data_IF_263461645706
#
_entry.id   IF_263461645706
#
_cell.length_a   1.000
_cell.length_b   1.000
_cell.length_c   1.000
_cell.angle_alpha   90.00
_cell.angle_beta   90.00
_cell.angle_gamma   90.00
#
_symmetry.space_group_name_H-M   'P 1'
#
loop_
_entity.id
_entity.type
_entity.pdbx_description
1 polymer ?
#
# COMPACT_ATOMS: atom_id res chain seq x y z
N UNK A 1 13.36 -6.46 -24.89
CA UNK A 1 13.85 -7.83 -24.25
C UNK A 1 12.51 -8.62 -23.97
N UNK A 2 13.11 -9.75 -24.37
CA UNK A 2 12.01 -11.13 -23.01
C UNK A 2 12.15 -10.87 -21.84
N UNK A 3 11.12 -11.23 -21.14
CA UNK A 3 11.27 -10.98 -19.49
C UNK A 3 10.29 -12.11 -19.19
N UNK A 4 10.53 -12.64 -18.30
CA UNK A 4 8.97 -13.92 -17.44
C UNK A 4 9.19 -12.82 -16.03
N UNK A 5 8.09 -12.65 -15.64
CA UNK A 5 7.53 -12.24 -14.37
C UNK A 5 6.79 -13.24 -13.11
N UNK A 6 7.36 -13.80 -12.75
CA UNK A 6 6.78 -14.93 -11.92
C UNK A 6 5.84 -14.04 -10.27
N UNK A 7 4.91 -14.34 -10.49
CA UNK A 7 4.09 -14.35 -9.86
C UNK A 7 3.02 -13.17 -9.67
N UNK A 8 1.59 -12.80 -10.45
CA UNK A 8 0.98 -11.71 -11.09
C UNK A 8 -0.23 -11.42 -10.00
N UNK A 9 0.90 -10.90 -8.56
CA UNK A 9 0.28 -9.87 -7.65
C UNK A 9 0.22 -8.39 -8.24
N UNK A 10 -0.19 -7.75 -7.20
CA UNK A 10 0.10 -6.67 -7.37
C UNK A 10 0.80 -5.79 -7.91
N UNK A 11 2.10 -6.01 -7.54
CA UNK A 11 3.59 -5.74 -7.88
C UNK A 11 3.85 -6.27 -9.32
N UNK A 12 3.71 -7.47 -9.54
CA UNK A 12 4.37 -8.58 -10.77
C UNK A 12 3.33 -8.10 -11.92
N UNK A 13 1.96 -7.65 -11.29
CA UNK A 13 1.52 -7.47 -12.84
C UNK A 13 1.18 -5.99 -13.46
N UNK A 14 1.67 -5.08 -12.70
CA UNK A 14 1.99 -4.09 -12.91
C UNK A 14 3.40 -3.62 -13.34
N UNK A 15 4.67 -4.55 -12.94
CA UNK A 15 5.64 -4.66 -13.48
C UNK A 15 5.80 -5.30 -14.91
N UNK A 16 4.76 -6.51 -15.11
CA UNK A 16 4.76 -6.87 -16.61
C UNK A 16 4.34 -6.62 -17.57
N UNK A 17 2.96 -5.36 -16.62
CA UNK A 17 1.93 -4.71 -18.35
C UNK A 17 3.45 -3.14 -18.44
N UNK A 18 3.36 -2.79 -17.16
CA UNK A 18 4.80 -1.51 -17.58
C UNK A 18 5.75 -2.02 -18.51
N UNK A 19 6.51 -2.97 -18.34
CA UNK A 19 7.44 -3.39 -19.19
C UNK A 19 6.91 -3.83 -20.59
N UNK A 20 6.09 -4.45 -21.22
CA UNK A 20 5.32 -4.73 -21.78
C UNK A 20 5.01 -3.38 -22.51
N UNK A 21 4.80 -2.43 -22.18
CA UNK A 21 4.07 -1.17 -22.00
C UNK A 21 5.57 -0.13 -23.56
N UNK A 22 6.90 -0.76 -22.24
CA UNK A 22 8.30 -0.25 -22.91
C UNK A 22 8.51 -0.92 -24.20
N UNK A 23 7.96 -1.69 -24.79
CA UNK A 23 8.15 -2.78 -25.93
C UNK A 23 8.99 -4.06 -25.53
N UNK A 24 8.71 -4.21 -24.37
CA UNK A 24 9.24 -5.85 -23.94
C UNK A 24 8.45 -7.04 -24.62
N UNK A 25 8.62 -7.71 -24.75
CA UNK A 25 7.70 -9.00 -24.74
C UNK A 25 8.00 -9.76 -23.22
N UNK A 26 6.41 -10.00 -22.62
CA UNK A 26 6.73 -10.08 -20.90
C UNK A 26 5.98 -11.22 -20.56
N UNK A 27 6.28 -12.70 -20.68
CA UNK A 27 5.53 -13.86 -19.77
C UNK A 27 5.32 -13.94 -18.46
N UNK A 28 4.01 -13.03 -17.91
CA UNK A 28 3.95 -13.11 -16.72
C UNK A 28 2.92 -14.67 -16.10
N UNK A 29 3.65 -15.50 -14.81
CA UNK A 29 3.98 -16.90 -14.45
C UNK A 29 2.84 -16.99 -13.13
N UNK A 30 1.61 -17.45 -13.32
CA UNK A 30 1.22 -17.75 -11.79
C UNK A 30 0.61 -18.73 -11.98
N UNK A 31 1.04 -19.56 -10.27
CA UNK A 31 0.52 -21.30 -10.12
C UNK A 31 -0.73 -21.15 -9.91
N UNK A 32 -1.80 -19.98 -9.77
CA UNK A 32 -3.24 -19.75 -9.83
C UNK A 32 -3.78 -19.87 -10.99
N UNK A 33 -4.66 -21.11 -11.75
CA UNK A 33 -4.74 -21.17 -12.87
C UNK A 33 -6.39 -20.17 -13.65
N UNK A 34 -7.26 -20.34 -12.59
CA UNK A 34 -8.29 -19.53 -12.68
C UNK A 34 -7.88 -17.77 -12.84
N UNK A 35 -6.91 -17.13 -12.12
CA UNK A 35 -6.52 -16.02 -12.24
C UNK A 35 -5.72 -15.78 -13.47
N UNK A 36 -4.45 -16.77 -13.91
CA UNK A 36 -4.17 -16.87 -15.35
C UNK A 36 -5.46 -16.73 -16.88
N UNK A 37 -6.40 -17.90 -16.52
CA UNK A 37 -7.04 -17.72 -17.20
C UNK A 37 -8.30 -16.74 -17.32
N UNK A 38 -8.55 -15.72 -16.69
CA UNK A 38 -8.97 -14.45 -16.48
C UNK A 38 -8.29 -13.20 -16.93
N UNK A 39 -6.69 -13.28 -16.72
CA UNK A 39 -5.72 -12.37 -17.46
C UNK A 39 -5.78 -12.36 -19.10
N UNK A 40 -5.98 -14.01 -19.27
CA UNK A 40 -4.97 -14.27 -20.55
C UNK A 40 -6.59 -14.03 -21.46
N UNK A 41 -7.80 -13.59 -20.93
CA UNK A 41 -9.10 -13.16 -21.77
C UNK A 41 -9.03 -11.78 -21.36
N UNK A 42 -8.42 -11.13 -20.50
CA UNK A 42 -8.36 -9.40 -20.78
C UNK A 42 -8.66 -8.56 -19.88
N UNK A 43 -8.87 -9.73 -18.59
CA UNK A 43 -9.97 -9.10 -17.42
C UNK A 43 -9.13 -9.37 -16.11
N UNK A 44 -8.60 -7.84 -15.74
CA UNK A 44 -7.93 -7.68 -14.62
C UNK A 44 -8.18 -8.27 -12.98
N UNK A 45 -7.54 -8.83 -12.63
CA UNK A 45 -7.52 -9.25 -11.03
C UNK A 45 -7.41 -7.97 -9.99
N UNK A 46 -6.61 -7.36 -10.34
CA UNK A 46 -6.57 -5.73 -8.78
C UNK A 46 -7.02 -4.76 -9.57
N UNK A 47 -7.73 -3.82 -8.83
CA UNK A 47 -7.83 -2.48 -8.68
C UNK A 47 -6.78 -1.45 -8.82
N UNK A 48 -5.89 -1.22 -9.75
CA UNK A 48 -5.42 0.01 -9.95
C UNK A 48 -5.57 0.95 -11.03
N UNK A 49 -5.42 2.68 -10.98
CA UNK A 49 -5.99 3.58 -12.17
C UNK A 49 -4.49 3.27 -13.20
N UNK A 50 -5.48 3.21 -14.19
CA UNK A 50 -4.88 3.80 -15.67
C UNK A 50 -4.25 2.15 -15.47
N UNK A 51 -3.99 0.63 -15.12
CA UNK A 51 -3.86 -0.17 -15.82
C UNK A 51 -4.26 -1.23 -16.93
N UNK A 52 -5.34 -1.20 -17.02
CA UNK A 52 -6.80 -1.46 -17.52
C UNK A 52 -6.19 -1.26 -18.95
N UNK A 53 -5.93 -0.06 -19.24
CA UNK A 53 -5.49 0.52 -20.74
C UNK A 53 -4.43 -0.23 -21.14
N UNK A 54 -3.31 -0.11 -20.19
CA UNK A 54 -2.07 -0.59 -20.83
C UNK A 54 -2.10 -2.33 -21.06
N UNK A 55 -2.60 -2.49 -20.30
CA UNK A 55 -2.60 -3.84 -20.07
C UNK A 55 -3.29 -4.64 -21.24
N UNK A 56 -4.67 -4.51 -21.77
CA UNK A 56 -5.23 -4.48 -22.55
C UNK A 56 -4.59 -4.23 -23.90
N UNK A 57 -4.23 -3.36 -23.78
CA UNK A 57 -3.34 -2.67 -25.39
C UNK A 57 -2.19 -4.12 -25.51
N UNK A 58 -1.37 -4.18 -24.40
CA UNK A 58 -0.16 -5.28 -24.78
C UNK A 58 -0.64 -6.28 -24.89
N UNK A 59 -1.74 -6.43 -24.35
CA UNK A 59 -2.19 -7.94 -24.56
C UNK A 59 -3.10 -8.53 -26.06
N UNK A 60 -3.53 -7.18 -26.45
CA UNK A 60 -3.73 -7.55 -28.11
C UNK A 60 -3.04 -7.42 -29.16
N UNK A 61 -1.72 -6.76 -28.64
CA UNK A 61 -0.19 -6.38 -29.29
C UNK A 61 0.81 -7.34 -29.11
N UNK A 62 0.19 -8.73 -28.50
CA UNK A 62 0.94 -9.84 -28.24
C UNK A 62 2.45 -9.90 -27.12
N UNK A 63 2.68 -8.85 -26.96
CA UNK A 63 3.49 -8.14 -25.83
C UNK A 63 3.33 -8.74 -24.25
N UNK A 64 2.54 -8.75 -23.85
CA UNK A 64 1.95 -9.37 -22.44
C UNK A 64 1.02 -10.65 -22.76
N UNK A 65 2.06 -11.75 -21.78
CA UNK A 65 1.37 -13.23 -22.15
C UNK A 65 1.10 -13.86 -20.42
N UNK A 66 0.49 -15.13 -20.65
CA UNK A 66 0.14 -15.25 -19.23
C UNK A 66 0.19 -17.00 -19.38
N UNK A 67 0.74 -17.94 -18.21
CA UNK A 67 0.83 -18.72 -18.08
C UNK A 67 1.02 -19.10 -17.04
N UNK A 68 0.86 -20.75 -16.34
CA UNK A 68 0.53 -21.82 -15.00
C UNK A 68 2.25 -22.23 -15.16
N UNK A 69 2.80 -22.41 -16.25
CA UNK A 69 4.10 -23.72 -16.78
C UNK A 69 5.35 -22.68 -16.41
N UNK A 70 6.10 -22.60 -14.85
CA UNK A 70 7.31 -22.05 -15.12
C UNK A 70 8.37 -22.39 -16.39
N UNK A 71 8.73 -23.71 -16.86
CA UNK A 71 9.57 -23.94 -17.50
C UNK A 71 9.64 -23.35 -19.25
N UNK A 72 8.34 -23.10 -19.43
CA UNK A 72 7.81 -22.50 -20.90
C UNK A 72 7.84 -21.29 -20.42
N UNK A 73 7.14 -20.53 -19.34
CA UNK A 73 7.17 -18.95 -19.67
C UNK A 73 8.60 -18.44 -19.39
N UNK A 74 9.95 -19.37 -18.47
CA UNK A 74 11.19 -18.38 -18.71
C UNK A 74 12.32 -19.03 -19.83
N UNK A 75 11.69 -20.12 -20.56
CA UNK A 75 12.75 -20.62 -21.41
C UNK A 75 13.24 -19.54 -22.42
N UNK A 76 12.84 -18.45 -22.87
CA UNK A 76 13.07 -17.62 -23.77
C UNK A 76 13.60 -16.54 -23.31
N UNK A 77 13.64 -16.11 -22.05
CA UNK A 77 13.93 -14.96 -20.77
C UNK A 77 15.29 -14.92 -20.34
N UNK A 78 15.70 -13.43 -20.86
CA UNK A 78 17.18 -13.12 -19.92
C UNK A 78 16.98 -12.89 -19.18
N UNK A 79 15.62 -12.07 -18.50
CA UNK A 79 15.25 -11.59 -17.53
C UNK A 79 14.49 -11.75 -16.38
N UNK A 80 14.26 -12.78 -15.76
CA UNK A 80 13.21 -13.48 -14.44
C UNK A 80 12.81 -12.58 -13.31
N UNK A 81 12.04 -12.00 -13.41
CA UNK A 81 11.21 -11.13 -12.17
C UNK A 81 10.75 -11.82 -11.50
N UNK A 82 11.23 -11.82 -9.65
CA UNK A 82 10.83 -12.77 -8.63
C UNK A 82 10.06 -11.72 -7.94
N UNK A 83 8.23 -11.58 -8.40
CA UNK A 83 7.09 -10.69 -7.32
C UNK A 83 6.30 -11.77 -6.75
N UNK A 84 6.33 -12.48 -5.72
CA UNK A 84 6.09 -13.54 -5.18
C UNK A 84 5.80 -12.77 -3.65
N UNK A 85 4.26 -13.55 -2.99
CA UNK A 85 4.26 -12.66 -1.79
C UNK A 85 5.41 -13.11 -0.96
N UNK A 86 5.56 -12.15 0.06
CA UNK A 86 6.57 -12.40 0.90
C UNK A 86 5.13 -12.12 2.78
N UNK A 87 4.32 -12.59 2.74
CA UNK A 87 3.42 -12.45 3.81
C UNK A 87 4.11 -12.62 5.02
N UNK A 88 3.80 -11.83 6.29
CA UNK A 88 4.43 -11.74 7.66
C UNK A 88 3.61 -13.50 7.92
N UNK A 89 5.02 -13.85 9.01
CA UNK A 89 5.33 -15.35 9.30
C UNK A 89 4.32 -15.06 11.09
N UNK A 90 4.38 -16.25 11.91
CA UNK A 90 3.72 -15.74 13.15
C UNK A 90 4.52 -15.29 14.32
N UNK A 91 5.54 -15.08 13.69
CA UNK A 91 6.89 -14.66 14.72
C UNK A 91 6.86 -12.56 13.64
N UNK A 92 6.57 -12.49 13.01
CA UNK A 92 6.78 -11.40 12.48
C UNK A 92 7.80 -11.46 11.46
N UNK A 93 8.55 -12.10 10.98
CA UNK A 93 9.52 -12.45 9.77
C UNK A 93 8.73 -12.45 8.55
N UNK A 94 9.37 -12.23 7.61
CA UNK A 94 8.93 -12.86 5.76
C UNK A 94 9.25 -13.71 5.74
N UNK A 95 7.59 -14.72 5.55
CA UNK A 95 8.01 -15.99 4.35
C UNK A 95 8.37 -15.95 3.45
N UNK A 96 9.73 -16.30 3.68
CA UNK A 96 10.45 -16.40 2.09
C UNK A 96 10.09 -17.87 1.38
N UNK A 97 9.40 -18.61 1.90
CA UNK A 97 9.00 -20.04 0.94
C UNK A 97 9.00 -20.73 0.10
N UNK A 98 7.84 -19.52 -1.00
CA UNK A 98 7.57 -19.03 -1.99
C UNK A 98 8.80 -18.59 -3.44
N UNK A 99 9.77 -17.77 -2.81
CA UNK A 99 10.70 -17.14 -3.53
C UNK A 99 11.42 -18.40 -3.55
N UNK A 100 12.42 -19.57 -2.35
CA UNK A 100 12.99 -20.17 -2.46
C UNK A 100 12.69 -21.57 -3.15
N UNK A 101 11.38 -21.57 -3.18
CA UNK A 101 11.04 -23.13 -3.67
C UNK A 101 11.18 -22.12 -5.33
N UNK A 102 10.60 -21.26 -5.97
CA UNK A 102 10.40 -20.77 -7.64
C UNK A 102 12.15 -20.49 -7.72
N UNK A 103 12.96 -20.46 -6.61
CA UNK A 103 15.07 -20.46 -7.00
C UNK A 103 15.04 -21.83 -7.18
N UNK A 104 14.73 -22.57 -6.87
CA UNK A 104 15.19 -24.09 -6.45
C UNK A 104 14.93 -24.86 -7.69
N UNK A 105 13.57 -24.57 -8.08
CA UNK A 105 12.53 -24.45 -9.42
C UNK A 105 13.18 -24.00 -10.71
N UNK A 106 14.19 -23.39 -10.67
CA UNK A 106 14.69 -22.17 -11.61
C UNK A 106 16.43 -23.07 -12.02
N UNK A 107 17.03 -23.13 -10.82
CA UNK A 107 18.15 -24.30 -11.17
C UNK A 107 17.88 -25.12 -11.91
N UNK A 108 16.71 -26.17 -11.63
CA UNK A 108 16.80 -27.02 -12.62
C UNK A 108 16.20 -26.92 -14.15
N UNK A 109 15.77 -25.70 -14.34
CA UNK A 109 15.71 -25.30 -15.63
C UNK A 109 16.00 -24.44 -16.35
N UNK A 110 17.63 -23.54 -15.84
CA UNK A 110 18.36 -22.50 -16.48
C UNK A 110 19.23 -23.45 -17.29
N UNK A 111 19.24 -23.26 -18.30
CA UNK A 111 20.64 -24.00 -19.38
C UNK A 111 21.37 -23.09 -19.79
N UNK A 112 21.00 -21.47 -19.61
CA UNK A 112 21.85 -20.66 -20.55
C UNK A 112 21.78 -19.23 -19.05
N UNK A 113 22.87 -18.34 -19.37
CA UNK A 113 23.09 -16.93 -18.99
C UNK A 113 21.72 -16.64 -18.52
N UNK A 114 21.08 -16.01 -17.15
CA UNK A 114 20.06 -15.44 -17.00
C UNK A 114 19.94 -14.55 -15.89
N UNK A 115 19.30 -13.67 -16.04
CA UNK A 115 19.32 -12.39 -14.66
C UNK A 115 18.50 -12.77 -13.93
N UNK A 116 18.42 -13.41 -12.52
CA UNK A 116 17.35 -13.08 -11.59
C UNK A 116 17.29 -12.00 -11.05
N UNK A 117 15.81 -11.07 -10.80
CA UNK A 117 15.92 -9.78 -10.48
C UNK A 117 14.58 -10.69 -9.24
N UNK A 118 15.24 -10.22 -7.94
CA UNK A 118 14.13 -10.32 -6.71
C UNK A 118 13.58 -8.92 -6.68
N UNK A 119 12.44 -8.53 -7.03
CA UNK A 119 11.57 -7.71 -6.90
C UNK A 119 10.64 -7.70 -5.87
N UNK A 120 10.36 -8.47 -5.04
CA UNK A 120 9.69 -8.52 -3.72
C UNK A 120 10.37 -7.47 -2.71
N UNK A 121 9.64 -7.28 -1.76
CA UNK A 121 10.33 -6.43 -0.46
C UNK A 121 10.49 -8.12 0.66
N UNK A 122 11.63 -8.13 0.62
CA UNK A 122 12.56 -9.54 1.36
C UNK A 122 13.28 -8.72 2.47
N UNK A 123 13.46 -9.41 3.48
CA UNK A 123 14.82 -9.64 4.70
C UNK A 123 16.17 -9.37 3.76
N UNK A 124 17.09 -8.53 4.39
CA UNK A 124 18.75 -8.65 3.95
C UNK A 124 19.05 -10.32 4.22
N UNK A 125 19.81 -10.33 2.87
CA UNK A 125 20.28 -11.61 2.70
C UNK A 125 19.61 -12.18 2.09
N UNK A 126 18.55 -12.01 1.31
CA UNK A 126 17.68 -12.90 0.70
C UNK A 126 18.38 -13.17 -0.95
N UNK A 127 18.64 -12.35 -1.49
CA UNK A 127 19.85 -12.37 -2.87
C UNK A 127 20.81 -13.96 -2.37
N UNK A 128 21.05 -13.60 -1.65
CA UNK A 128 22.46 -15.06 -1.25
C UNK A 128 21.46 -15.92 -1.40
N UNK A 129 20.28 -15.99 -0.73
CA UNK A 129 19.71 -17.30 -0.33
C UNK A 129 18.94 -17.50 -1.82
N UNK A 130 18.11 -16.70 -2.65
CA UNK A 130 18.14 -17.01 -4.22
C UNK A 130 19.44 -17.57 -4.89
N UNK A 131 20.20 -17.26 -5.39
CA UNK A 131 21.85 -17.74 -5.08
C UNK A 131 22.28 -18.76 -5.03
N UNK A 132 21.93 -19.04 -3.58
CA UNK A 132 21.99 -20.29 -3.12
C UNK A 132 21.29 -21.50 -3.78
N UNK A 133 19.79 -20.89 -3.65
CA UNK A 133 18.91 -21.79 -3.88
C UNK A 133 18.83 -22.44 -5.50
N UNK A 134 19.18 -21.72 -6.19
CA UNK A 134 19.44 -21.50 -7.88
C UNK A 134 20.75 -22.59 -7.91
N UNK A 135 22.07 -22.25 -7.41
CA UNK A 135 23.52 -22.73 -7.59
C UNK A 135 23.11 -24.23 -7.01
N UNK A 136 22.46 -24.61 -6.40
CA UNK A 136 22.34 -26.04 -5.90
C UNK A 136 21.91 -27.08 -7.32
N UNK A 137 21.35 -26.92 -8.05
CA UNK A 137 21.00 -27.35 -9.46
C UNK A 137 21.21 -26.85 -10.81
N UNK A 138 21.75 -25.62 -10.97
CA UNK A 138 22.08 -25.00 -12.08
C UNK A 138 23.50 -24.92 -12.12
N UNK A 139 23.82 -25.79 -13.65
CA UNK A 139 25.34 -25.28 -14.12
C UNK A 139 25.58 -24.23 -14.91
N UNK A 140 24.50 -23.42 -15.63
CA UNK A 140 24.19 -22.15 -16.44
C UNK A 140 25.28 -20.91 -15.54
N UNK A 141 26.26 -20.18 -16.16
CA UNK A 141 26.04 -18.55 -15.64
C UNK A 141 24.67 -18.05 -15.09
N UNK A 142 24.41 -17.33 -14.51
CA UNK A 142 23.38 -16.24 -13.94
C UNK A 142 23.72 -15.27 -12.73
N UNK A 143 23.40 -14.38 -12.61
CA UNK A 143 23.44 -12.90 -11.88
C UNK A 143 21.91 -13.10 -11.07
N UNK A 144 21.98 -13.09 -9.10
CA UNK A 144 20.94 -12.32 -8.68
C UNK A 144 20.79 -10.94 -8.42
N UNK A 145 19.95 -10.00 -8.59
CA UNK A 145 19.88 -8.79 -8.55
C UNK A 145 18.46 -8.60 -7.53
N UNK A 146 19.06 -7.54 -6.85
CA UNK A 146 17.90 -6.80 -5.92
C UNK A 146 17.61 -5.42 -6.42
N UNK A 147 15.77 -6.22 -6.59
CA UNK A 147 15.32 -4.71 -7.35
C UNK A 147 14.17 -4.43 -6.59
N UNK A 148 14.50 -3.76 -5.49
CA UNK A 148 12.83 -3.75 -4.58
C UNK A 148 12.07 -2.45 -5.45
N UNK A 149 10.73 -2.59 -5.73
CA UNK A 149 9.59 -1.77 -6.29
C UNK A 149 9.51 -0.18 -4.79
N UNK A 150 9.03 1.00 -5.67
CA UNK A 150 8.93 1.54 -4.68
C UNK A 150 7.36 2.25 -5.26
N UNK A 151 6.62 1.17 -5.37
CA UNK A 151 4.75 1.60 -6.20
C UNK A 151 4.32 2.19 -4.79
N UNK A 152 3.41 2.92 -4.85
CA UNK A 152 2.55 3.32 -4.46
C UNK A 152 1.03 2.56 -5.06
N UNK A 153 0.37 1.68 -4.45
CA UNK A 153 -1.31 1.49 -4.48
C UNK A 153 -2.10 2.51 -4.45
N UNK A 154 -2.52 2.78 -6.38
CA UNK A 154 -3.38 3.41 -6.70
C UNK A 154 -2.94 4.99 -7.57
N UNK A 155 -1.30 4.40 -7.61
CA UNK A 155 -0.05 5.32 -8.36
C UNK A 155 0.95 4.31 -9.60
N UNK A 156 0.77 3.18 -8.54
CA UNK A 156 1.75 2.58 -9.21
C UNK A 156 2.16 2.72 -10.83
N UNK A 157 1.16 2.61 -11.63
CA UNK A 157 1.81 2.73 -12.95
C UNK A 157 2.34 4.06 -13.11
N UNK A 158 2.11 4.99 -12.41
CA UNK A 158 2.38 6.77 -12.67
C UNK A 158 4.17 6.02 -11.76
N UNK A 159 4.35 6.04 -10.67
CA UNK A 159 5.48 5.49 -9.68
C UNK A 159 6.42 4.56 -11.21
N UNK A 160 5.96 3.87 -12.36
CA UNK A 160 6.65 2.73 -12.54
C UNK A 160 7.14 3.41 -13.80
N UNK A 161 6.49 4.06 -14.67
CA UNK A 161 6.85 4.76 -15.88
C UNK A 161 7.63 5.84 -15.75
N UNK A 162 7.40 6.60 -14.51
CA UNK A 162 8.12 8.11 -13.85
C UNK A 162 8.86 7.74 -12.97
N UNK A 163 9.61 7.14 -12.77
CA UNK A 163 10.43 6.68 -11.34
C UNK A 163 10.80 8.14 -10.41
N UNK A 164 10.90 8.33 -9.05
CA UNK A 164 11.71 8.98 -8.38
C UNK A 164 13.73 8.65 -8.73
N UNK A 165 13.69 7.20 -8.75
CA UNK A 165 14.62 6.54 -8.70
C UNK A 165 14.51 5.02 -8.62
N UNK A 166 15.67 4.05 -9.46
CA UNK A 166 15.74 3.04 -9.58
C UNK A 166 16.68 2.68 -8.81
N UNK A 167 16.48 1.23 -7.32
CA UNK A 167 17.73 0.99 -6.44
C UNK A 167 17.56 -0.27 -7.21
N UNK A 168 19.00 -0.92 -7.54
CA UNK A 168 19.66 -1.98 -7.81
C UNK A 168 20.91 -2.71 -7.40
N UNK A 169 20.51 -3.29 -6.73
CA UNK A 169 21.78 -4.38 -5.74
C UNK A 169 22.51 -5.51 -6.45
N UNK A 170 23.45 -5.36 -7.03
CA UNK A 170 23.87 -6.13 -8.04
C UNK A 170 25.78 -6.17 -8.24
N UNK A 171 26.29 -7.19 -7.64
CA UNK A 171 28.38 -6.72 -8.02
C UNK A 171 28.33 -7.13 -9.29
N UNK A 172 27.46 -7.61 -9.70
CA UNK A 172 27.93 -7.97 -11.53
C UNK A 172 27.53 -6.41 -12.49
N UNK A 173 28.94 -6.29 -13.05
CA UNK A 173 28.82 -5.41 -14.35
C UNK A 173 27.89 -5.61 -15.65
N UNK A 174 27.87 -7.49 -15.90
CA UNK A 174 27.25 -7.85 -16.65
C UNK A 174 25.72 -7.59 -16.46
N UNK A 175 25.24 -7.98 -15.59
CA UNK A 175 23.92 -7.48 -14.88
C UNK A 175 23.57 -5.96 -14.97
N UNK A 176 24.41 -4.66 -14.25
CA UNK A 176 24.24 -3.86 -14.25
C UNK A 176 24.08 -3.07 -15.55
N UNK A 177 24.69 -3.57 -16.35
CA UNK A 177 24.22 -3.45 -17.99
C UNK A 177 23.59 -3.03 -18.36
N UNK A 178 22.78 -5.12 -18.56
CA UNK A 178 21.52 -4.92 -19.00
C UNK A 178 20.45 -4.59 -18.15
N UNK A 179 20.06 -4.48 -16.55
CA UNK A 179 19.33 -3.80 -15.91
C UNK A 179 19.54 -2.43 -16.35
N UNK A 180 20.65 -1.46 -17.02
CA UNK A 180 20.43 0.02 -17.40
C UNK A 180 19.54 -0.18 -18.52
N UNK A 181 19.75 -1.47 -19.82
CA UNK A 181 19.40 -1.04 -20.67
C UNK A 181 17.73 -1.60 -20.47
N UNK A 182 16.89 -2.18 -19.84
CA UNK A 182 15.94 -2.55 -19.09
C UNK A 182 14.85 -1.12 -18.88
N UNK A 183 15.97 -0.38 -17.94
CA UNK A 183 14.99 1.12 -17.45
C UNK A 183 15.32 2.05 -18.09
N UNK A 184 16.25 2.33 -19.11
CA UNK A 184 16.69 3.35 -20.18
C UNK A 184 15.61 4.18 -20.88
N UNK A 185 14.14 3.21 -21.18
CA UNK A 185 13.02 4.46 -21.53
C UNK A 185 12.02 4.90 -20.35
N UNK A 186 12.13 4.65 -19.03
CA UNK A 186 11.64 5.18 -17.95
C UNK A 186 12.38 6.61 -17.07
N UNK A 187 14.29 6.39 -17.67
CA UNK A 187 14.93 7.12 -17.38
C UNK A 187 14.94 8.45 -17.83
N UNK A 188 14.68 9.75 -16.86
CA UNK A 188 14.76 11.09 -17.66
C UNK A 188 15.79 11.80 -17.35
N UNK A 189 16.22 13.16 -17.69
CA UNK A 189 17.51 13.76 -17.07
C UNK A 189 17.92 13.75 -16.01
N UNK A 190 17.14 13.52 -14.97
CA UNK A 190 17.61 14.07 -13.82
C UNK A 190 16.88 12.73 -12.70
N UNK A 191 16.60 11.62 -13.79
CA UNK A 191 16.20 9.72 -12.73
C UNK A 191 17.26 9.17 -12.83
N UNK A 192 17.91 8.51 -11.72
CA UNK A 192 19.33 7.63 -11.80
C UNK A 192 19.07 6.29 -11.16
N UNK A 193 19.48 5.53 -11.53
CA UNK A 193 19.69 4.09 -11.54
C UNK A 193 20.85 4.12 -10.79
N UNK A 194 20.95 3.67 -8.95
CA UNK A 194 21.07 3.90 -8.18
C UNK A 194 21.65 2.48 -7.94
N UNK A 195 23.29 2.31 -7.90
CA UNK A 195 23.94 0.60 -7.87
C UNK A 195 23.98 0.56 -6.76
N UNK A 196 23.97 -0.44 -5.86
CA UNK A 196 25.01 -0.65 -4.49
C UNK A 196 24.94 -2.12 -4.75
N UNK A 197 25.57 -2.91 -3.68
CA UNK A 197 25.21 -4.67 -3.03
C UNK A 197 23.46 -4.74 -2.59
N UNK A 198 23.46 -6.01 -3.02
CA UNK A 198 22.20 -6.13 -2.73
C UNK A 198 21.23 -6.40 -1.63
N UNK A 199 22.83 -6.69 -0.44
CA UNK A 199 22.28 -5.97 1.17
C UNK A 199 21.18 -5.00 1.18
N UNK A 200 22.27 -3.51 0.61
CA UNK A 200 22.35 -2.34 0.96
C UNK A 200 21.15 -1.97 0.35
N UNK A 201 20.65 -2.56 -1.16
CA UNK A 201 19.30 -2.66 -2.00
C UNK A 201 18.32 -3.13 -0.63
N UNK A 202 17.82 -4.17 -0.72
CA UNK A 202 17.49 -4.93 0.60
C UNK A 202 16.70 -4.19 1.48
N UNK A 203 17.87 -3.47 2.46
CA UNK A 203 17.83 -2.59 3.47
C UNK A 203 16.95 -1.33 3.30
N UNK A 204 17.46 -0.32 1.84
CA UNK A 204 16.64 0.29 1.43
C UNK A 204 15.52 0.54 1.26
N UNK A 205 15.02 -0.31 1.10
CA UNK A 205 13.51 -0.51 0.55
C UNK A 205 12.69 -0.63 2.11
N UNK A 206 13.56 -1.57 3.17
CA UNK A 206 12.90 -1.64 4.61
C UNK A 206 12.68 0.07 5.47
N UNK A 207 13.92 0.68 4.99
CA UNK A 207 14.32 2.05 5.77
C UNK A 207 13.34 2.67 5.11
N UNK A 208 12.90 2.83 3.64
CA UNK A 208 12.16 4.01 2.96
C UNK A 208 11.14 4.07 3.50
N UNK A 209 10.36 2.88 3.85
CA UNK A 209 8.82 2.20 4.29
C UNK A 209 9.10 2.67 5.90
N UNK A 210 9.87 2.11 6.51
CA UNK A 210 10.17 3.04 8.19
C UNK A 210 9.98 4.22 8.02
N UNK A 211 11.07 4.47 7.57
CA UNK A 211 10.89 6.33 8.13
C UNK A 211 9.82 7.08 7.35
N UNK A 212 9.05 6.56 6.08
CA UNK A 212 7.79 7.39 5.71
C UNK A 212 6.61 7.36 6.55
N UNK A 213 6.52 5.78 7.56
CA UNK A 213 5.76 5.66 8.35
C UNK A 213 6.05 6.29 9.85
N UNK A 214 7.53 6.66 10.02
CA UNK A 214 8.09 7.50 11.38
C UNK A 214 7.34 8.77 11.15
N UNK A 215 7.30 9.55 9.46
CA UNK A 215 6.87 10.80 9.88
C UNK A 215 5.14 10.62 9.78
N UNK A 216 4.62 9.57 9.60
CA UNK A 216 2.73 9.93 9.72
C UNK A 216 2.92 9.72 11.67
N UNK A 217 3.73 8.83 11.77
CA UNK A 217 3.30 8.58 13.58
C UNK A 217 4.21 9.96 14.06
N UNK A 218 4.95 10.52 13.94
CA UNK A 218 5.14 11.40 14.29
C UNK A 218 4.38 12.88 14.33
N UNK A 219 3.52 13.03 13.03
CA UNK A 219 2.70 13.98 12.81
C UNK A 219 1.42 13.96 13.84
N UNK A 220 1.03 12.66 13.75
CA UNK A 220 -0.11 11.85 14.91
C UNK A 220 0.00 12.55 16.46
N UNK A 221 1.31 12.60 17.10
CA UNK A 221 1.73 12.68 18.05
C UNK A 221 2.05 14.28 18.07
N UNK A 222 2.10 14.98 17.20
CA UNK A 222 2.09 16.54 17.69
C UNK A 222 0.56 16.45 17.63
N UNK A 223 -0.18 15.88 16.56
CA UNK A 223 -1.35 16.52 16.27
C UNK A 223 -2.03 16.07 17.75
N UNK A 224 -2.09 15.12 18.68
CA UNK A 224 -2.40 15.15 19.77
C UNK A 224 -1.78 15.76 20.76
N UNK A 225 -0.64 16.56 20.41
CA UNK A 225 -0.09 17.49 21.57
C UNK A 225 -0.40 18.81 21.33
N UNK A 226 -1.18 19.21 19.47
CA UNK A 226 -1.67 20.26 19.26
C UNK A 226 -3.41 20.55 19.78
N UNK A 227 -3.74 19.68 20.43
CA UNK A 227 -5.07 19.22 20.85
C UNK A 227 -5.40 19.79 22.40
N UNK A 228 -3.86 19.34 22.99
CA UNK A 228 -3.55 19.96 24.35
C UNK A 228 -3.70 21.35 24.45
N UNK A 229 -2.56 21.70 23.75
CA UNK A 229 -1.92 23.44 23.80
C UNK A 229 -3.01 23.88 23.37
N UNK A 230 -4.07 23.38 22.36
CA UNK A 230 -4.86 24.41 21.77
C UNK A 230 -3.88 25.52 20.93
N UNK A 231 -3.21 24.41 19.75
CA UNK A 231 -2.47 24.50 18.69
C UNK A 231 -3.59 23.95 17.64
N UNK A 232 -3.27 23.94 16.13
CA UNK A 232 -3.50 23.76 14.85
C UNK A 232 -2.39 22.94 14.24
N UNK A 233 -2.64 21.53 13.96
CA UNK A 233 -1.71 20.61 13.21
C UNK A 233 -1.71 20.98 11.79
N UNK A 234 -2.77 21.55 11.24
CA UNK A 234 -2.25 22.44 9.91
C UNK A 234 -1.42 22.97 9.54
N UNK A 235 -1.61 24.34 10.74
CA UNK A 235 -0.49 25.11 10.94
C UNK A 235 0.69 24.52 10.63
N UNK A 236 1.00 23.66 11.88
CA UNK A 236 2.64 23.18 12.08
C UNK A 236 2.65 22.32 11.07
N UNK A 237 1.68 21.61 10.28
CA UNK A 237 2.28 20.68 8.95
C UNK A 237 3.02 21.89 8.10
N UNK A 238 2.24 22.85 7.85
CA UNK A 238 2.49 23.66 6.76
C UNK A 238 3.90 24.22 6.86
N UNK A 239 4.46 24.98 8.19
CA UNK A 239 5.64 25.19 9.12
C UNK A 239 6.41 24.78 8.72
N UNK A 240 6.51 23.21 9.00
CA UNK A 240 7.19 22.22 8.99
C UNK A 240 7.97 22.21 7.66
N UNK A 241 6.75 21.52 6.98
CA UNK A 241 7.01 21.76 5.14
C UNK A 241 7.30 22.20 4.57
N UNK A 242 7.37 23.55 4.73
CA UNK A 242 8.48 24.56 3.72
C UNK A 242 10.36 24.53 4.19
N UNK A 243 10.50 23.49 5.28
CA UNK A 243 11.93 23.09 5.51
C UNK A 243 11.84 22.24 4.44
N UNK A 244 12.87 22.79 3.28
CA UNK A 244 13.55 21.64 2.14
C UNK A 244 14.48 19.95 2.66
N UNK A 245 14.79 20.18 4.07
CA UNK A 245 15.17 19.48 4.92
C UNK A 245 14.55 18.32 4.97
N UNK A 246 13.15 18.65 5.40
CA UNK A 246 11.74 18.07 5.95
C UNK A 246 10.75 17.62 4.55
N UNK A 247 10.73 18.10 4.19
CA UNK A 247 9.91 18.04 3.00
C UNK A 247 8.69 18.01 3.31
N UNK A 248 7.62 18.43 2.30
CA UNK A 248 6.13 18.37 2.36
C UNK A 248 5.33 16.77 2.66
N UNK A 249 5.73 15.86 1.55
CA UNK A 249 5.23 14.48 2.02
C UNK A 249 5.16 13.85 3.27
N UNK A 250 4.10 13.19 3.56
CA UNK A 250 4.06 12.34 4.66
C UNK A 250 4.05 13.19 5.89
N UNK A 251 3.89 14.10 6.20
CA UNK A 251 3.60 15.39 7.05
C UNK A 251 1.69 15.23 7.70
N UNK A 252 1.23 14.16 6.82
CA UNK A 252 -0.47 14.56 7.07
C UNK A 252 -1.23 13.81 8.32
N UNK A 253 -1.32 14.26 9.65
CA UNK A 253 -2.09 13.58 10.27
C UNK A 253 -3.26 12.99 10.17
N UNK A 254 -3.66 11.65 10.97
CA UNK A 254 -4.96 11.38 11.05
C UNK A 254 -4.88 9.70 12.06
N UNK A 255 -6.09 9.09 11.37
CA UNK A 255 -6.49 7.96 12.53
C UNK A 255 -5.21 6.29 12.36
N UNK A 256 -3.98 7.28 11.45
CA UNK A 256 -3.15 5.98 11.84
C UNK A 256 -3.25 5.78 10.35
N UNK A 257 -1.67 5.07 10.13
CA UNK A 257 -1.40 4.16 8.37
C UNK A 257 -1.80 2.75 8.31
N UNK A 258 -2.12 2.35 8.03
CA UNK A 258 -2.71 1.01 7.36
C UNK A 258 -1.99 0.40 5.39
N UNK A 259 -2.75 -1.17 4.79
CA UNK A 259 -1.93 -1.24 3.68
C UNK A 259 -1.04 -1.98 4.15
N UNK A 260 -0.71 -2.99 3.00
CA UNK A 260 -0.23 -4.48 2.63
C UNK A 260 1.18 -3.84 2.96
N UNK A 261 1.81 -2.55 3.08
CA UNK A 261 3.45 -2.62 3.27
C UNK A 261 3.80 -1.86 4.82
N UNK A 262 3.51 -0.89 4.97
CA UNK A 262 3.78 -0.18 6.15
C UNK A 262 3.90 -1.27 6.93
N UNK A 263 3.04 -1.34 7.82
CA UNK A 263 2.73 -2.33 8.56
C UNK A 263 3.59 -3.65 8.87
N UNK A 264 3.43 -4.54 7.70
CA UNK A 264 4.24 -5.65 7.58
C UNK A 264 5.83 -4.97 7.57
N UNK A 265 6.34 -4.08 7.21
CA UNK A 265 7.76 -3.44 6.70
C UNK A 265 8.31 -3.47 8.46
N UNK A 266 7.71 -2.56 8.55
CA UNK A 266 8.00 -1.92 9.89
C UNK A 266 8.44 -3.29 10.92
N UNK A 267 7.04 -4.18 11.19
CA UNK A 267 7.27 -5.38 11.85
C UNK A 267 8.51 -6.56 11.13
N UNK A 268 8.69 -6.28 10.15
CA UNK A 268 9.94 -7.41 9.14
C UNK A 268 11.01 -6.35 9.94
N UNK A 269 11.30 -4.79 9.54
CA UNK A 269 12.62 -4.41 9.83
C UNK A 269 13.10 -4.63 11.37
N UNK A 270 11.90 -4.65 12.14
CA UNK A 270 12.28 -4.30 14.09
C UNK A 270 12.78 -6.02 14.05
N UNK A 271 11.67 -7.13 13.24
CA UNK A 271 12.39 -8.45 13.53
C UNK A 271 14.23 -8.55 13.28
N UNK A 272 14.22 -8.21 11.85
CA UNK A 272 15.39 -8.59 11.55
C UNK A 272 16.61 -8.02 12.07
N UNK A 273 16.20 -6.80 12.85
CA UNK A 273 16.85 -5.81 13.58
C UNK A 273 17.42 -7.06 15.11
N UNK A 274 16.38 -7.41 15.66
CA UNK A 274 16.42 -8.40 16.80
C UNK A 274 17.62 -9.80 16.54
N UNK A 275 17.31 -10.16 15.22
CA UNK A 275 18.26 -11.09 14.62
C UNK A 275 19.30 -11.04 14.66
N UNK A 276 20.15 -9.64 15.05
CA UNK A 276 21.54 -9.17 14.91
C UNK A 276 21.95 -8.34 16.27
N UNK A 277 20.71 -8.84 16.89
CA UNK A 277 20.81 -8.41 18.51
C UNK A 277 20.84 -6.92 18.66
N UNK A 278 20.30 -6.16 18.00
CA UNK A 278 19.43 -4.84 17.99
C UNK A 278 18.45 -4.12 18.23
N UNK A 279 18.09 -3.65 19.16
CA UNK A 279 16.63 -3.09 19.49
C UNK A 279 16.57 -2.31 18.95
N UNK A 280 15.32 -2.10 17.72
CA UNK A 280 15.05 -0.74 16.81
C UNK A 280 13.93 0.04 17.74
N UNK A 281 14.25 0.99 18.73
CA UNK A 281 13.14 1.63 19.45
C UNK A 281 12.61 2.45 19.29
N UNK A 282 13.08 3.16 17.90
CA UNK A 282 11.65 4.32 17.15
C UNK A 282 10.96 3.19 16.56
N UNK A 283 11.35 2.29 15.68
CA UNK A 283 10.15 1.68 15.18
C UNK A 283 9.46 0.96 16.11
N UNK A 284 9.91 0.26 17.20
CA UNK A 284 8.72 -0.16 18.18
C UNK A 284 7.73 1.27 18.94
N UNK A 285 8.19 1.93 19.02
CA UNK A 285 7.23 3.21 19.70
C UNK A 285 6.24 3.64 18.17
N UNK A 286 6.81 3.50 16.59
CA UNK A 286 5.92 3.83 15.75
C UNK A 286 4.93 3.01 15.52
N UNK A 287 5.13 1.78 15.34
CA UNK A 287 4.02 0.41 15.80
C UNK A 287 2.98 1.10 16.83
N UNK A 288 3.49 0.76 18.36
CA UNK A 288 2.52 1.54 19.05
C UNK A 288 1.54 2.13 19.43
N UNK A 289 2.30 3.63 18.86
CA UNK A 289 1.49 4.92 18.50
C UNK A 289 0.62 4.59 17.22
N UNK A 290 0.80 4.09 16.22
CA UNK A 290 -0.15 3.72 15.70
C UNK A 290 -1.25 2.98 15.99
N UNK A 291 -0.79 1.62 16.06
CA UNK A 291 -1.79 0.75 16.88
C UNK A 291 -2.96 1.56 17.70
N UNK A 292 -2.46 2.42 18.84
CA UNK A 292 -3.41 3.81 19.51
C UNK A 292 -4.23 4.31 18.50
N UNK A 293 -3.63 4.86 17.69
CA UNK A 293 -3.97 6.21 16.64
C UNK A 293 -5.13 5.62 15.63
N UNK A 294 -4.84 4.31 15.20
CA UNK A 294 -6.35 3.60 14.71
C UNK A 294 -7.49 3.50 15.48
N UNK A 295 -7.54 4.00 16.62
CA UNK A 295 -8.53 3.59 17.35
C UNK A 295 -9.29 4.99 17.97
N UNK A 296 -8.12 6.51 17.92
CA UNK A 296 -8.07 7.74 18.23
C UNK A 296 -9.70 8.74 18.04
N UNK A 297 -10.45 7.78 17.14
CA UNK A 297 -11.95 8.37 17.35
C UNK A 297 -12.90 7.76 17.61
N UNK A 298 -12.79 6.55 17.95
CA UNK A 298 -13.67 5.83 19.17
C UNK A 298 -14.03 6.61 20.39
N UNK A 299 -13.13 6.91 21.37
CA UNK A 299 -13.19 7.61 22.23
C UNK A 299 -14.17 9.03 22.37
N UNK A 300 -13.94 9.73 21.09
CA UNK A 300 -14.58 10.86 20.88
C UNK A 300 -15.89 10.49 20.45
N UNK A 301 -16.14 9.54 20.10
CA UNK A 301 -17.59 9.73 19.54
C UNK A 301 -18.21 8.61 21.12
N UNK A 302 -17.85 8.11 21.49
CA UNK A 302 -18.21 7.62 22.68
C UNK A 302 -18.31 9.23 23.68
N UNK A 303 -17.76 9.59 23.94
CA UNK A 303 -17.76 10.89 24.37
C UNK A 303 -18.71 11.86 24.36
N UNK A 304 -19.01 12.37 22.70
CA UNK A 304 -20.09 13.32 22.87
C UNK A 304 -21.23 12.37 22.48
N UNK A 305 -21.13 10.85 22.51
CA UNK A 305 -23.20 10.39 22.83
C UNK A 305 -22.87 9.92 24.18
N UNK A 306 -22.08 10.49 25.11
CA UNK A 306 -22.12 10.44 26.88
C UNK A 306 -22.00 8.43 26.91
N UNK A 307 -21.12 7.77 26.33
CA UNK A 307 -20.59 6.51 26.25
C UNK A 307 -22.31 5.90 26.15
N UNK A 308 -23.44 6.38 25.27
CA UNK A 308 -24.42 5.23 24.82
C UNK A 308 -24.41 5.44 23.33
N UNK A 309 -23.73 4.02 22.75
CA UNK A 309 -23.88 4.16 21.48
C UNK A 309 -24.98 3.19 20.95
N UNK A 310 -25.37 2.51 21.90
CA UNK A 310 -26.59 1.55 21.53
C UNK A 310 -27.69 1.51 20.31
N UNK A 311 -27.73 1.27 18.91
CA UNK A 311 -28.58 1.27 18.57
C UNK A 311 -28.68 3.11 17.73
N UNK A 312 -27.50 3.82 17.54
CA UNK A 312 -27.16 4.52 17.39
C UNK A 312 -26.33 3.80 15.92
N UNK A 313 -26.92 5.28 14.64
CA UNK A 313 -26.62 5.13 13.06
C UNK A 313 -25.43 5.22 12.95
N UNK A 314 -24.26 5.28 12.76
CA UNK A 314 -22.79 5.85 12.57
C UNK A 314 -22.82 5.39 11.21
N UNK A 315 -22.66 6.46 10.17
CA UNK A 315 -22.34 6.23 9.13
C UNK A 315 -20.15 6.48 8.94
N UNK A 316 -20.40 5.53 7.94
CA UNK A 316 -18.69 5.80 7.38
C UNK A 316 -18.49 5.66 6.28
N UNK A 317 -17.73 6.87 5.92
CA UNK A 317 -17.06 7.03 4.13
C UNK A 317 -15.55 6.37 4.33
N UNK A 318 -15.75 5.94 3.22
CA UNK A 318 -14.14 5.58 3.75
C UNK A 318 -13.70 4.27 4.04
N UNK A 319 -13.26 3.10 3.74
CA UNK A 319 -13.28 1.87 4.01
C UNK A 319 -11.43 1.02 3.80
N UNK A 320 -11.24 1.38 2.54
CA UNK A 320 -9.62 1.12 1.68
C UNK A 320 -8.86 2.00 2.94
N UNK A 321 -7.75 1.51 3.12
CA UNK A 321 -6.36 2.41 3.87
C UNK A 321 -6.34 3.40 3.65
N UNK A 322 -6.22 4.26 1.87
CA UNK A 322 -6.15 5.01 1.32
C UNK A 322 -6.58 5.55 0.22
N UNK A 323 -7.24 6.50 -0.72
CA UNK A 323 -7.77 6.77 -1.69
C UNK A 323 -7.24 5.73 -2.91
N UNK A 324 -7.85 5.65 -3.90
CA UNK A 324 -7.47 5.03 -5.39
C UNK A 324 -6.88 3.39 -5.48
N UNK A 325 -7.31 2.81 -4.32
CA UNK A 325 -7.47 1.31 -3.75
C UNK A 325 -8.36 0.71 -3.41
N UNK A 326 -8.36 -0.50 -3.70
CA UNK A 326 -9.76 -1.04 -2.84
C UNK A 326 -8.72 -2.04 -1.65
N UNK A 327 -7.88 -1.97 -0.89
CA UNK A 327 -7.32 -2.30 -0.27
C UNK A 327 -7.66 -2.30 0.88
N UNK A 328 -8.40 -3.00 1.86
CA UNK A 328 -8.74 -2.59 3.19
C UNK A 328 -7.88 -3.33 4.14
N UNK A 329 -6.42 -3.71 3.80
CA UNK A 329 -5.92 -4.45 5.19
C UNK A 329 -5.06 -3.74 6.02
N UNK A 330 -5.49 -3.92 7.26
CA UNK A 330 -4.94 -3.21 8.56
C UNK A 330 -5.54 -1.53 7.98
N UNK A 331 -6.54 -1.05 7.48
CA UNK A 331 -7.20 0.00 7.27
C UNK A 331 -8.04 0.31 9.01
N UNK A 332 -7.58 1.31 9.46
CA UNK A 332 -8.24 2.01 10.56
C UNK A 332 -9.81 1.94 10.34
N UNK A 333 -10.20 2.27 9.31
CA UNK A 333 -11.73 2.01 9.34
C UNK A 333 -12.24 0.88 10.18
N UNK A 334 -11.29 -0.32 9.67
CA UNK A 334 -12.35 -2.13 10.52
C UNK A 334 -12.05 -1.91 11.34
N UNK A 335 -11.12 -1.23 12.26
CA UNK A 335 -10.86 -1.07 13.68
C UNK A 335 -11.55 -0.57 14.36
N UNK A 336 -12.15 0.88 14.01
CA UNK A 336 -13.22 1.68 14.11
C UNK A 336 -14.31 0.93 13.70
N UNK A 337 -15.13 0.47 13.09
CA UNK A 337 -16.12 -0.23 12.52
C UNK A 337 -16.08 -1.34 13.62
N UNK A 338 -15.49 -1.83 13.74
CA UNK A 338 -15.18 -3.28 14.67
C UNK A 338 -15.60 -2.68 16.15
N UNK A 339 -14.71 -1.68 16.72
CA UNK A 339 -15.13 -1.04 18.13
C UNK A 339 -16.78 -0.65 18.45
N UNK A 340 -17.09 -0.04 17.16
CA UNK A 340 -18.06 0.85 17.24
C UNK A 340 -19.39 -0.08 17.31
N UNK A 341 -19.36 -1.45 16.76
CA UNK A 341 -20.15 -2.80 16.78
C UNK A 341 -20.38 -3.27 17.72
N UNK A 342 -19.03 -3.37 18.35
CA UNK A 342 -19.15 -3.80 19.81
C UNK A 342 -19.84 -2.98 21.38
N UNK A 343 -19.79 -1.89 20.93
CA UNK A 343 -20.94 -0.33 21.79
C UNK A 343 -22.20 -0.58 21.30
N UNK A 344 -22.30 -1.62 20.59
CA UNK A 344 -23.70 -1.79 20.08
C UNK A 344 -24.60 -0.89 18.94
N UNK A 345 -23.46 0.25 18.41
CA UNK A 345 -24.25 0.74 16.87
C UNK A 345 -24.43 0.45 15.53
N UNK A 346 -25.58 1.00 14.68
CA UNK A 346 -25.58 0.35 13.77
C UNK A 346 -24.64 1.32 12.42
N UNK A 347 -24.41 0.28 11.73
CA UNK A 347 -23.17 1.02 11.21
C UNK A 347 -23.84 0.98 9.24
N UNK A 348 -23.69 1.89 8.64
CA UNK A 348 -23.97 2.38 7.40
C UNK A 348 -22.35 2.52 6.94
N UNK A 349 -21.85 1.66 5.71
CA UNK A 349 -20.66 2.64 5.19
C UNK A 349 -20.87 2.46 3.95
N UNK A 350 -20.03 3.62 3.23
CA UNK A 350 -19.75 3.53 1.72
C UNK A 350 -18.07 3.55 1.38
N UNK A 351 -17.16 3.05 0.21
CA UNK A 351 -16.26 3.47 -0.45
C UNK A 351 -16.33 3.41 -1.94
N UNK A 352 -15.77 3.77 -2.60
CA UNK A 352 -15.82 3.70 -3.94
C UNK A 352 -15.36 2.32 -4.53
N UNK A 353 -14.62 1.76 -4.03
CA UNK A 353 -13.63 0.50 -4.58
C UNK A 353 -13.82 -0.88 -3.63
N UNK A 354 -13.36 -0.65 -2.37
CA UNK A 354 -13.62 -1.29 -0.95
C UNK A 354 -14.62 -2.21 -0.76
N UNK A 355 -15.75 -1.76 -1.03
CA UNK A 355 -17.30 -2.23 -0.47
C UNK A 355 -17.01 -4.12 -0.64
N UNK A 356 -16.59 -4.41 -1.64
CA UNK A 356 -16.81 -6.08 -1.96
C UNK A 356 -15.50 -6.73 -1.00
N UNK A 357 -14.29 -6.03 -0.77
CA UNK A 357 -13.59 -6.73 -0.08
C UNK A 357 -13.82 -6.33 1.54
N UNK A 358 -14.70 -5.72 1.97
CA UNK A 358 -15.48 -5.06 3.26
C UNK A 358 -16.21 -6.12 3.51
N UNK A 359 -16.75 -6.45 2.61
CA UNK A 359 -18.29 -7.35 2.45
C UNK A 359 -17.73 -9.01 3.32
N UNK A 360 -16.59 -9.47 2.43
CA UNK A 360 -16.12 -10.44 2.42
C UNK A 360 -15.42 -10.56 4.53
N UNK A 361 -15.09 -9.27 4.51
CA UNK A 361 -14.33 -9.21 5.88
C UNK A 361 -15.35 -9.36 6.96
N UNK A 362 -16.16 -8.39 6.77
CA UNK A 362 -16.91 -8.23 7.62
C UNK A 362 -18.25 -8.91 7.71
N UNK A 363 -18.83 -9.62 6.76
CA UNK A 363 -20.16 -9.97 6.11
C UNK A 363 -21.11 -9.30 6.45
N UNK A 364 -22.52 -9.86 6.50
CA UNK A 364 -23.65 -8.85 7.03
C UNK A 364 -23.67 -7.99 8.42
N UNK A 365 -22.37 -7.68 9.03
CA UNK A 365 -22.70 -6.95 9.92
C UNK A 365 -22.95 -5.19 9.70
N UNK A 366 -22.54 -5.18 8.88
CA UNK A 366 -22.75 -4.00 8.78
C UNK A 366 -23.58 -3.34 7.08
N UNK A 367 -24.69 -2.54 6.74
CA UNK A 367 -24.87 -2.23 5.64
C UNK A 367 -23.80 -1.43 4.92
N UNK A 368 -23.46 -2.32 3.60
CA UNK A 368 -22.78 -1.53 2.32
C UNK A 368 -23.30 -0.95 1.46
N UNK A 369 -23.55 0.52 0.95
CA UNK A 369 -24.84 1.12 -0.18
C UNK A 369 -24.18 2.37 -0.32
N UNK A 370 -24.77 3.22 -0.76
CA UNK A 370 -24.43 4.45 -1.48
C UNK A 370 -23.62 5.64 -0.71
N UNK A 371 -23.24 6.31 -1.43
CA UNK A 371 -22.57 7.40 -0.32
C UNK A 371 -23.93 8.29 0.65
N UNK A 372 -24.58 8.75 -0.23
CA UNK A 372 -25.80 9.38 0.39
C UNK A 372 -26.50 8.60 1.14
N UNK A 373 -27.12 7.46 0.66
CA UNK A 373 -27.55 6.88 1.53
C UNK A 373 -27.01 6.15 2.85
N UNK A 374 -25.38 5.80 2.72
CA UNK A 374 -25.42 5.64 4.13
C UNK A 374 -25.20 6.91 5.45
N UNK A 375 -25.73 7.94 4.84
CA UNK A 375 -25.45 8.86 5.99
C UNK A 375 -27.33 8.98 6.04
N UNK A 376 -28.28 8.57 5.54
CA UNK A 376 -29.40 8.96 5.67
C UNK A 376 -30.23 8.25 7.08
N UNK A 377 -30.95 8.68 7.94
CA UNK A 377 -30.94 9.13 9.16
C UNK A 377 -29.34 8.98 9.93
N UNK A 378 -28.63 8.88 9.69
CA UNK A 378 -27.54 8.91 10.75
C UNK A 378 -27.27 9.85 11.75
N UNK A 379 -26.85 9.20 13.46
CA UNK A 379 -26.45 9.70 14.18
C UNK A 379 -25.13 10.78 14.09
N UNK A 380 -24.19 10.24 13.39
CA UNK A 380 -23.09 10.74 13.10
C UNK A 380 -22.24 10.20 11.87
N UNK A 381 -21.61 10.79 11.30
CA UNK A 381 -20.93 10.67 10.17
C UNK A 381 -19.14 10.56 10.48
N UNK A 382 -18.47 9.44 10.34
CA UNK A 382 -17.27 8.81 10.01
C UNK A 382 -16.48 9.02 9.03
N UNK A 383 -15.42 9.96 8.80
CA UNK A 383 -14.52 10.33 7.50
C UNK A 383 -13.48 9.26 7.66
N UNK A 384 -13.44 8.38 7.28
CA UNK A 384 -11.94 6.99 7.72
C UNK A 384 -10.77 7.48 6.46
N UNK A 385 -11.26 7.37 5.20
CA UNK A 385 -10.44 7.91 3.94
C UNK A 385 -10.61 8.96 3.17
N UNK A 386 -9.87 9.56 2.70
CA UNK A 386 -10.12 10.90 2.10
C UNK A 386 -10.04 10.85 0.70
N UNK A 387 -11.11 10.17 -0.22
CA UNK A 387 -11.31 10.00 -1.45
C UNK A 387 -11.79 11.39 -2.13
N UNK A 388 -11.79 11.26 -2.98
CA UNK A 388 -11.72 12.97 -3.51
C UNK A 388 -13.38 13.54 -3.62
N UNK A 389 -14.36 12.71 -3.87
CA UNK A 389 -15.21 12.55 -3.92
C UNK A 389 -16.61 12.92 -2.59
N UNK A 390 -15.49 12.76 -1.08
CA UNK A 390 -15.56 13.48 0.16
C UNK A 390 -15.23 14.29 0.44
N UNK A 391 -14.58 15.03 -0.31
CA UNK A 391 -13.82 16.55 -0.66
C UNK A 391 -14.59 17.26 -0.52
N UNK A 392 -15.84 17.38 -1.58
CA UNK A 392 -16.19 18.17 -1.77
C UNK A 392 -17.96 18.05 -2.54
N UNK A 393 -19.02 17.53 -1.66
CA UNK A 393 -19.95 16.64 -1.19
C UNK A 393 -20.69 18.01 -1.15
N UNK A 394 -22.19 17.40 -1.44
CA UNK A 394 -23.82 18.32 -1.40
C UNK A 394 -23.92 18.37 0.20
N UNK A 395 -23.48 19.61 0.89
CA UNK A 395 -23.45 19.75 2.13
C UNK A 395 -25.43 19.73 2.41
N UNK A 396 -26.00 20.30 1.64
CA UNK A 396 -27.18 20.94 1.80
C UNK A 396 -28.43 19.61 1.41
N UNK A 397 -27.55 18.58 0.90
CA UNK A 397 -27.94 17.19 0.93
C UNK A 397 -27.65 16.50 1.83
N UNK A 398 -26.57 16.80 2.82
CA UNK A 398 -25.89 15.90 3.71
C UNK A 398 -26.95 16.36 4.95
N UNK A 399 -27.08 17.54 4.93
CA UNK A 399 -27.39 18.04 6.05
C UNK A 399 -28.91 18.08 6.14
N UNK A 400 -29.62 17.46 4.88
CA UNK A 400 -31.03 17.41 4.94
C UNK A 400 -31.18 15.66 5.41
N UNK A 401 -30.27 15.01 5.23
CA UNK A 401 -30.70 13.47 5.31
C UNK A 401 -30.14 12.95 6.62
N UNK A 402 -28.99 13.34 7.03
CA UNK A 402 -28.62 13.01 8.31
C UNK A 402 -29.45 13.85 9.51
N UNK A 403 -29.73 12.60 10.33
CA UNK A 403 -30.39 12.88 11.86
C UNK A 403 -30.06 13.91 12.60
N UNK A 404 -28.78 13.72 12.74
CA UNK A 404 -27.81 14.79 13.62
C UNK A 404 -26.65 15.33 12.54
N UNK A 405 -26.34 16.50 12.87
CA UNK A 405 -25.12 17.21 11.64
C UNK A 405 -24.12 17.10 12.59
N UNK A 406 -23.51 15.95 12.64
CA UNK A 406 -22.21 15.58 13.43
C UNK A 406 -21.16 14.74 12.49
N UNK A 407 -20.02 15.41 12.24
CA UNK A 407 -18.97 14.72 11.57
C UNK A 407 -17.53 14.59 12.59
N UNK A 408 -17.01 13.17 12.47
CA UNK A 408 -15.59 12.86 13.16
C UNK A 408 -14.89 12.42 11.68
N UNK A 409 -14.05 13.18 11.45
CA UNK A 409 -13.20 13.59 10.66
C UNK A 409 -11.97 13.08 10.87
N UNK A 410 -11.22 11.76 10.55
CA UNK A 410 -10.47 11.19 10.55
C UNK A 410 -8.93 11.45 9.66
N UNK A 411 -9.32 12.08 8.89
CA UNK A 411 -8.41 12.65 7.24
C UNK A 411 -8.41 13.83 7.28
N UNK A 412 -9.07 15.12 8.22
CA UNK A 412 -9.20 16.33 7.67
C UNK A 412 -9.25 17.00 7.05
N UNK A 413 -10.41 16.41 6.48
CA UNK A 413 -10.79 16.56 4.85
C UNK A 413 -11.29 17.85 5.14
N UNK A 414 -12.13 18.55 5.87
CA UNK A 414 -13.00 19.70 5.70
C UNK A 414 -12.24 21.12 6.38
N UNK A 415 -12.60 22.01 5.84
CA UNK A 415 -12.12 23.48 6.45
C UNK A 415 -13.07 23.75 7.62
N UNK A 416 -12.79 24.36 8.82
CA UNK A 416 -12.89 24.19 10.60
C UNK A 416 -14.34 25.63 10.15
N UNK A 417 -14.04 26.64 9.41
CA UNK A 417 -14.63 27.77 9.03
C UNK A 417 -15.79 27.25 8.14
N UNK A 418 -15.95 26.54 7.61
CA UNK A 418 -16.77 26.03 6.82
C UNK A 418 -17.74 25.24 7.06
N UNK A 419 -17.29 24.39 8.35
CA UNK A 419 -17.85 23.32 9.03
C UNK A 419 -19.20 24.06 10.07
N UNK A 420 -18.59 25.48 10.82
CA UNK A 420 -19.12 26.21 11.50
C UNK A 420 -20.16 27.15 10.68
N UNK A 421 -19.81 27.58 9.74
CA UNK A 421 -20.92 28.23 8.73
C UNK A 421 -22.10 27.12 8.51
N UNK A 422 -22.18 26.01 8.16
CA UNK A 422 -22.80 25.23 7.72
C UNK A 422 -23.52 24.20 9.16
N UNK A 423 -23.41 24.87 10.55
CA UNK A 423 -23.92 24.33 11.56
C UNK A 423 -24.11 22.81 11.92
N UNK A 424 -22.69 21.99 11.35
CA UNK A 424 -22.31 21.07 12.09
C UNK A 424 -21.37 20.97 13.73
N UNK A 425 -21.40 19.80 13.73
CA UNK A 425 -20.51 19.58 15.38
C UNK A 425 -19.64 18.86 13.93
N UNK A 426 -17.93 19.19 14.27
CA UNK A 426 -17.13 18.74 13.39
C UNK A 426 -16.18 18.86 14.37
N UNK A 427 -15.39 17.40 14.37
CA UNK A 427 -14.26 16.59 15.02
C UNK A 427 -13.48 15.80 14.11
N UNK A 428 -12.20 16.83 14.30
CA UNK A 428 -11.13 16.13 13.71
C UNK A 428 -9.76 16.23 14.22
N UNK A 429 -8.99 15.57 14.08
CA UNK A 429 -7.26 15.19 14.47
C UNK A 429 -6.12 16.56 14.25
N UNK A 430 -5.83 16.90 15.59
CA UNK A 430 -5.30 18.23 16.06
C UNK A 430 -5.74 19.37 15.62
N UNK A 431 -6.82 19.43 15.86
CA UNK A 431 -7.39 20.74 15.55
C UNK A 431 -8.79 21.09 16.39
N UNK A 432 -8.85 22.27 16.73
CA UNK A 432 -10.15 22.59 17.37
C UNK A 432 -11.33 21.60 17.13
N UNK A 433 -12.53 21.18 17.89
CA UNK A 433 -13.80 20.74 17.20
C UNK A 433 -14.27 22.11 17.40
N UNK A 434 -15.10 21.87 16.29
CA UNK A 434 -16.46 23.02 15.80
C UNK A 434 -17.31 22.41 16.59
N UNK A 435 -18.03 23.52 17.25
CA UNK A 435 -19.79 22.95 18.11
C UNK A 435 -20.74 23.73 17.38
N UNK A 436 -21.38 23.23 17.36
CA UNK A 436 -22.93 24.37 16.26
C UNK A 436 -23.77 25.03 17.40
#
# INVERSE_FOLDING_TARGET
MRIAVVGTGYVGLVTGTCFAESGNTVTCIDIDADKVKKLSKGEITIYEPGLEKLFLRNLREDRLKFTTELAGGVKDSLLIILALPTPPGGDGSADLSAILKVADDLGKIISDYRVIIDKSTVPVGTAEKVQTAISANCKAEFDVVSNPEFLREGFAVEDFMKPDRVIVGTGSQKARKIISDLYAPFMRQDNRIIFMDERSAELTKYAANSFLATKITFMNEIAILCEKFGADVDLIRRGLGTDERIGKRFLFPGIGFGGSCFPKDVKALVKSAKGVDYEFKILQAVMEVNEKQKLSLVPRIKKYFNNDLKGKKIAVWGLAFKPNTDDIREAPSLFIIRELLKEGSQIAAFDPEAMANTRRELGENIELTGQYDAIKNCDALVIATEWNEFRTPDFDKMSSLMKRKVIFDGRNVYELQKMKELGFYYESIGRKTVSA
#
